data_IF_725754446999
#
_entry.id   IF_725754446999
#
_cell.length_a   1.000
_cell.length_b   1.000
_cell.length_c   1.000
_cell.angle_alpha   90.00
_cell.angle_beta   90.00
_cell.angle_gamma   90.00
#
_symmetry.space_group_name_H-M   'P 1'
#
loop_
_entity.id
_entity.type
_entity.pdbx_description
1 polymer ?
#
# COMPACT_ATOMS: atom_id res chain seq x y z
N UNK A 1 -4.31 32.45 -29.14
CA UNK A 1 -3.41 32.88 -27.80
C UNK A 1 -1.90 32.37 -27.95
N UNK A 2 -0.64 32.89 -27.55
CA UNK A 2 0.35 32.25 -27.48
C UNK A 2 0.39 31.38 -26.95
N UNK A 3 0.84 30.03 -27.35
CA UNK A 3 1.03 28.62 -26.80
C UNK A 3 2.17 28.60 -25.67
N UNK A 4 2.07 28.90 -24.75
CA UNK A 4 2.96 28.63 -23.13
C UNK A 4 3.18 27.60 -22.53
N UNK A 5 2.41 26.41 -23.19
CA UNK A 5 2.45 25.03 -22.33
C UNK A 5 3.36 24.50 -22.55
N UNK A 6 4.47 24.41 -22.85
CA UNK A 6 5.69 24.19 -23.25
C UNK A 6 6.57 24.39 -21.55
N UNK A 7 5.99 25.49 -20.76
CA UNK A 7 6.38 26.14 -19.84
C UNK A 7 6.06 25.17 -18.25
N UNK A 8 4.95 24.94 -19.46
CA UNK A 8 4.12 23.63 -17.96
C UNK A 8 4.73 22.23 -17.95
N UNK A 9 4.99 21.64 -19.44
CA UNK A 9 5.78 20.68 -19.41
C UNK A 9 7.13 20.71 -18.46
N UNK A 10 7.79 21.96 -18.70
CA UNK A 10 9.46 21.71 -18.23
C UNK A 10 9.03 21.84 -16.34
N UNK A 11 7.72 23.01 -16.23
CA UNK A 11 7.88 22.91 -14.52
C UNK A 11 7.28 21.68 -14.27
N UNK A 12 6.53 21.09 -14.19
CA UNK A 12 6.08 19.66 -14.23
C UNK A 12 6.75 18.48 -14.28
N UNK A 13 7.76 18.49 -14.92
CA UNK A 13 8.66 16.84 -15.27
C UNK A 13 10.00 17.85 -14.42
N UNK A 14 10.63 18.71 -14.07
CA UNK A 14 11.20 19.28 -12.92
C UNK A 14 11.18 19.19 -11.94
N UNK A 15 9.74 19.55 -11.54
CA UNK A 15 9.28 19.33 -9.94
C UNK A 15 9.19 17.69 -9.41
N UNK A 16 8.72 17.03 -10.41
CA UNK A 16 8.76 15.62 -10.29
C UNK A 16 10.23 15.23 -10.11
N UNK A 17 11.47 15.42 -10.72
CA UNK A 17 12.81 15.10 -11.02
C UNK A 17 12.80 14.97 -9.49
N UNK A 18 12.60 15.27 -8.24
CA UNK A 18 13.51 15.91 -7.34
C UNK A 18 12.87 15.11 -6.40
N UNK A 19 11.29 14.28 -6.36
CA UNK A 19 10.82 13.62 -6.02
C UNK A 19 10.86 11.70 -5.98
N UNK A 20 9.94 11.36 -5.08
CA UNK A 20 9.94 10.01 -5.04
C UNK A 20 9.29 9.48 -6.59
N UNK A 21 9.62 8.12 -7.23
CA UNK A 21 9.14 7.37 -8.66
C UNK A 21 7.81 7.55 -7.93
N UNK A 22 7.42 7.30 -7.06
CA UNK A 22 5.70 7.22 -7.83
C UNK A 22 5.58 8.92 -7.95
N UNK A 23 5.99 9.96 -8.13
CA UNK A 23 5.58 11.46 -8.03
C UNK A 23 5.83 11.49 -9.85
N UNK A 24 7.20 10.77 -9.55
CA UNK A 24 7.31 10.94 -11.16
C UNK A 24 6.40 9.78 -12.21
N UNK A 25 6.18 8.86 -11.88
CA UNK A 25 5.11 7.96 -12.57
C UNK A 25 4.05 8.59 -13.10
N UNK A 26 3.29 9.18 -11.47
CA UNK A 26 1.88 10.17 -12.36
C UNK A 26 2.28 11.11 -13.04
N UNK A 27 3.58 12.00 -12.96
CA UNK A 27 4.02 12.92 -14.02
C UNK A 27 3.83 12.58 -15.39
N UNK A 28 4.28 11.12 -16.09
CA UNK A 28 4.75 10.73 -16.55
C UNK A 28 3.47 10.04 -17.35
N UNK A 29 2.28 9.56 -16.69
CA UNK A 29 0.88 9.48 -17.06
C UNK A 29 -0.09 10.52 -17.04
N UNK A 30 0.14 11.78 -16.38
CA UNK A 30 -0.65 13.42 -16.66
C UNK A 30 -0.04 13.46 -17.88
N UNK A 31 1.00 13.72 -17.92
CA UNK A 31 1.46 14.31 -19.61
C UNK A 31 1.07 13.59 -20.53
N UNK A 32 0.91 12.15 -20.72
CA UNK A 32 0.11 11.29 -21.43
C UNK A 32 -0.90 11.18 -21.70
N UNK A 33 -1.76 12.00 -20.88
CA UNK A 33 -3.26 12.05 -20.79
C UNK A 33 -3.56 13.69 -21.12
N UNK A 34 -2.57 14.22 -20.78
CA UNK A 34 -2.92 15.64 -21.40
C UNK A 34 -2.54 15.98 -22.58
N UNK A 35 -1.36 14.63 -23.43
CA UNK A 35 -1.40 15.11 -25.06
C UNK A 35 -2.20 14.87 -25.75
N UNK A 36 -2.27 15.89 -26.87
CA UNK A 36 -2.92 15.98 -27.87
C UNK A 36 -4.46 16.59 -27.44
N UNK A 37 -5.42 16.06 -26.52
CA UNK A 37 -6.60 16.71 -25.70
C UNK A 37 -6.20 18.61 -25.62
N UNK A 38 -5.35 18.52 -24.68
CA UNK A 38 -4.78 20.00 -23.89
C UNK A 38 -3.49 20.46 -24.24
N UNK A 39 -2.67 19.88 -24.90
CA UNK A 39 -1.11 20.01 -25.10
C UNK A 39 -0.95 19.50 -26.61
N UNK A 40 -0.72 20.69 -27.09
CA UNK A 40 -0.03 20.20 -28.72
C UNK A 40 1.42 19.53 -28.82
N UNK A 41 1.82 18.82 -29.64
CA UNK A 41 2.80 17.97 -29.53
C UNK A 41 4.25 18.93 -30.05
N UNK A 42 3.96 19.27 -30.33
CA UNK A 42 5.22 20.92 -30.50
C UNK A 42 5.21 21.26 -29.21
N UNK A 43 4.27 21.59 -28.15
CA UNK A 43 4.53 22.04 -26.85
C UNK A 43 5.37 21.06 -25.79
N UNK A 44 5.11 19.66 -26.03
CA UNK A 44 5.77 19.02 -25.54
C UNK A 44 7.26 18.63 -25.84
N UNK A 45 7.44 18.63 -27.32
CA UNK A 45 8.34 18.90 -27.56
C UNK A 45 9.07 19.76 -27.30
N UNK A 46 8.87 21.17 -27.40
CA UNK A 46 9.77 21.92 -26.80
C UNK A 46 10.06 22.00 -25.23
N UNK A 47 9.24 21.56 -24.58
CA UNK A 47 9.16 21.28 -23.20
C UNK A 47 10.32 20.23 -22.80
N UNK A 48 10.28 19.67 -23.08
CA UNK A 48 12.17 18.27 -23.23
C UNK A 48 13.02 19.38 -23.53
N UNK A 49 12.74 20.11 -24.96
CA UNK A 49 14.33 20.38 -25.13
C UNK A 49 14.46 21.48 -23.69
N UNK A 50 13.72 22.70 -23.74
CA UNK A 50 13.64 23.39 -22.62
C UNK A 50 14.49 22.44 -21.70
N UNK A 51 14.22 21.50 -20.81
CA UNK A 51 14.31 21.03 -19.85
C UNK A 51 15.86 19.74 -19.78
N UNK A 52 16.15 20.05 -21.35
CA UNK A 52 17.78 19.04 -21.82
C UNK A 52 18.96 20.53 -21.16
N UNK A 53 18.53 21.63 -21.95
CA UNK A 53 19.05 22.73 -21.68
C UNK A 53 18.89 23.77 -20.17
N UNK A 54 18.42 22.97 -19.33
CA UNK A 54 18.53 23.25 -18.10
C UNK A 54 19.26 22.34 -17.51
N UNK A 55 19.74 20.97 -18.04
CA UNK A 55 20.05 19.99 -17.20
C UNK A 55 21.68 19.82 -16.37
N UNK A 56 22.03 21.00 -16.85
CA UNK A 56 23.45 21.41 -16.05
C UNK A 56 23.13 22.49 -14.65
N UNK A 57 21.95 22.96 -15.04
CA UNK A 57 21.36 23.86 -13.48
C UNK A 57 20.91 22.94 -12.54
N UNK A 58 19.91 21.36 -13.50
CA UNK A 58 18.90 21.47 -12.59
C UNK A 58 19.98 20.12 -11.83
N UNK A 59 21.58 19.45 -12.09
CA UNK A 59 21.92 19.11 -11.45
C UNK A 59 22.65 19.18 -9.96
N UNK A 60 22.46 20.50 -10.16
CA UNK A 60 23.05 21.16 -8.64
C UNK A 60 22.26 20.71 -7.34
N UNK A 61 21.26 21.00 -8.23
CA UNK A 61 20.12 20.41 -6.89
C UNK A 61 19.43 18.35 -6.80
N UNK A 62 19.78 18.14 -8.07
CA UNK A 62 19.00 17.16 -8.40
C UNK A 62 20.53 15.90 -9.05
N UNK A 63 21.48 15.48 -7.76
CA UNK A 63 22.20 14.52 -8.46
C UNK A 63 22.10 13.83 -9.40
N UNK A 64 20.99 12.63 -9.70
CA UNK A 64 20.43 12.12 -10.84
C UNK A 64 19.61 12.44 -11.63
N UNK A 65 19.82 13.92 -11.78
CA UNK A 65 19.24 14.53 -12.81
C UNK A 65 19.40 13.83 -14.31
N UNK A 66 20.77 13.47 -14.90
CA UNK A 66 20.74 12.60 -16.19
C UNK A 66 19.72 11.19 -15.99
N UNK A 67 19.87 10.62 -15.67
CA UNK A 67 19.34 9.03 -15.21
C UNK A 67 17.80 9.51 -14.97
N UNK A 68 17.16 10.14 -14.59
CA UNK A 68 15.92 10.41 -14.26
C UNK A 68 15.27 11.26 -15.62
N UNK A 69 16.07 12.41 -16.08
CA UNK A 69 15.61 13.29 -17.64
C UNK A 69 15.52 12.29 -18.03
N UNK A 70 17.25 11.20 -17.85
CA UNK A 70 16.83 10.18 -19.42
C UNK A 70 15.36 9.14 -19.69
N UNK A 71 15.59 8.86 -17.84
CA UNK A 71 14.26 7.87 -18.21
C UNK A 71 12.80 8.53 -18.37
N UNK A 72 12.63 9.95 -18.30
CA UNK A 72 11.38 10.67 -18.82
C UNK A 72 11.06 10.70 -20.49
N UNK A 73 12.36 11.20 -20.91
CA UNK A 73 12.81 11.30 -22.22
C UNK A 73 12.14 9.87 -22.60
N UNK A 74 13.07 8.50 -22.33
CA UNK A 74 12.24 7.46 -22.62
C UNK A 74 11.08 6.66 -22.34
N UNK A 75 10.27 7.05 -21.50
CA UNK A 75 8.84 6.90 -21.31
C UNK A 75 7.98 7.33 -21.77
N UNK A 76 8.12 8.92 -22.08
CA UNK A 76 7.82 9.92 -23.72
C UNK A 76 8.11 9.55 -24.92
N UNK A 77 9.00 8.65 -25.33
CA UNK A 77 9.18 7.85 -26.66
C UNK A 77 7.99 6.59 -27.07
N UNK A 78 8.04 6.04 -25.30
CA UNK A 78 7.25 5.20 -25.51
C UNK A 78 5.95 5.17 -25.76
N UNK A 79 5.76 6.40 -24.99
CA UNK A 79 4.25 6.85 -24.92
C UNK A 79 3.75 7.58 -25.72
N UNK A 80 4.34 7.56 -27.08
CA UNK A 80 4.38 8.01 -28.41
C UNK A 80 3.78 10.02 -28.16
N UNK A 81 4.18 9.82 -27.16
CA UNK A 81 4.16 11.62 -26.71
C UNK A 81 5.60 12.52 -27.42
N UNK A 82 6.25 11.94 -27.60
CA UNK A 82 7.80 12.74 -28.32
C UNK A 82 8.21 11.62 -29.49
N UNK A 83 8.17 11.96 -30.27
CA UNK A 83 9.13 11.41 -31.65
C UNK A 83 10.40 10.46 -31.32
N UNK A 84 10.61 9.56 -31.55
CA UNK A 84 11.97 8.83 -31.45
C UNK A 84 13.32 9.54 -32.27
N UNK A 85 13.12 10.49 -33.10
CA UNK A 85 13.73 11.59 -34.17
C UNK A 85 13.86 12.85 -32.97
N UNK A 86 13.38 12.65 -31.98
CA UNK A 86 13.35 14.27 -30.69
C UNK A 86 14.95 13.88 -30.30
N UNK A 87 14.75 12.70 -30.38
CA UNK A 87 16.94 12.55 -29.42
C UNK A 87 17.89 12.91 -30.46
N UNK A 88 17.72 12.70 -32.11
CA UNK A 88 18.54 13.15 -32.90
C UNK A 88 18.57 14.64 -33.08
N UNK A 89 17.42 15.12 -33.07
CA UNK A 89 17.64 16.89 -33.68
C UNK A 89 17.57 17.65 -32.23
N UNK A 90 17.15 17.19 -31.15
CA UNK A 90 17.67 17.69 -29.46
C UNK A 90 19.18 17.94 -29.53
N UNK A 91 20.08 16.90 -29.84
CA UNK A 91 21.59 16.55 -29.95
C UNK A 91 21.83 17.68 -30.29
N UNK A 92 21.52 17.81 -31.88
CA UNK A 92 21.86 19.25 -32.51
C UNK A 92 21.81 20.20 -32.46
N UNK A 93 20.71 20.79 -30.94
CA UNK A 93 20.50 22.10 -31.05
C UNK A 93 21.31 22.19 -29.43
N UNK A 94 21.53 21.22 -28.99
CA UNK A 94 21.94 21.59 -27.58
C UNK A 94 24.37 21.82 -28.09
N UNK A 95 24.84 22.96 -26.56
CA UNK A 95 25.91 22.68 -27.16
C UNK A 95 27.05 21.52 -27.11
N UNK A 96 27.68 21.29 -28.20
CA UNK A 96 27.86 20.04 -28.15
C UNK A 96 29.34 20.02 -27.33
N UNK A 97 29.64 20.70 -26.29
CA UNK A 97 30.34 20.13 -24.88
C UNK A 97 29.73 19.58 -24.37
N UNK A 98 29.78 18.46 -23.33
CA UNK A 98 29.86 17.89 -22.20
C UNK A 98 28.51 17.92 -21.47
N UNK A 99 27.65 18.12 -22.24
CA UNK A 99 26.22 19.31 -21.14
C UNK A 99 25.61 18.05 -20.83
N UNK A 100 24.91 17.97 -19.72
CA UNK A 100 24.22 16.89 -18.72
C UNK A 100 22.77 16.54 -19.44
N UNK A 101 22.80 18.05 -20.59
CA UNK A 101 21.43 17.89 -21.42
C UNK A 101 22.03 16.50 -22.77
N UNK A 102 23.00 16.34 -23.06
CA UNK A 102 23.52 15.32 -24.01
C UNK A 102 23.96 13.98 -23.77
N UNK A 103 24.35 14.17 -22.04
CA UNK A 103 24.27 12.82 -21.25
C UNK A 103 23.27 11.86 -21.22
N UNK A 104 22.06 12.73 -20.86
CA UNK A 104 20.57 12.19 -20.44
C UNK A 104 20.36 11.58 -21.89
N UNK A 105 20.30 12.31 -22.91
CA UNK A 105 20.09 11.54 -24.44
C UNK A 105 20.55 10.82 -24.77
N UNK A 106 21.82 10.59 -24.54
CA UNK A 106 22.62 9.43 -24.91
C UNK A 106 22.47 8.21 -23.75
N UNK A 107 21.83 8.35 -22.52
CA UNK A 107 21.68 7.71 -21.34
C UNK A 107 20.46 6.94 -22.29
N UNK A 108 19.01 7.97 -22.33
CA UNK A 108 17.94 7.44 -23.15
C UNK A 108 18.03 6.50 -24.50
N UNK A 109 18.93 6.53 -25.22
CA UNK A 109 19.47 5.96 -26.31
C UNK A 109 19.39 4.83 -26.02
N UNK A 110 21.00 4.51 -25.42
CA UNK A 110 21.91 3.43 -25.12
C UNK A 110 20.86 2.49 -24.00
N UNK A 111 20.91 2.88 -23.19
CA UNK A 111 20.47 2.05 -21.94
C UNK A 111 18.72 2.03 -21.71
N UNK A 112 18.32 2.56 -22.59
CA UNK A 112 16.43 2.45 -22.59
C UNK A 112 15.93 1.95 -24.04
N UNK A 113 16.05 2.83 -24.64
CA UNK A 113 15.55 2.57 -26.44
C UNK A 113 16.04 1.36 -26.86
N UNK A 114 17.56 0.77 -26.85
CA UNK A 114 18.24 -0.08 -27.49
C UNK A 114 17.91 -1.05 -26.76
N UNK A 115 17.16 -1.22 -25.74
CA UNK A 115 17.06 -2.74 -24.91
C UNK A 115 16.09 -3.69 -25.21
N UNK A 116 16.36 -4.78 -25.07
CA UNK A 116 15.02 -5.70 -25.46
C UNK A 116 14.04 -5.55 -24.98
N UNK A 117 13.17 -5.38 -24.86
CA UNK A 117 11.60 -5.36 -23.92
C UNK A 117 11.68 -3.70 -23.09
N UNK A 118 12.21 -2.96 -23.86
CA UNK A 118 12.74 -1.65 -23.83
C UNK A 118 11.38 -1.27 -22.94
N UNK A 119 10.02 -0.79 -23.37
CA UNK A 119 8.89 -0.48 -22.97
C UNK A 119 8.51 -0.95 -21.61
N UNK A 120 8.53 -2.34 -21.34
CA UNK A 120 8.62 -3.42 -20.28
C UNK A 120 9.25 -2.71 -19.13
N UNK A 121 10.51 -2.74 -19.32
CA UNK A 121 11.39 -2.12 -18.75
C UNK A 121 11.34 -0.92 -18.13
N UNK A 122 11.45 -0.04 -18.71
CA UNK A 122 10.70 1.50 -18.97
C UNK A 122 9.33 1.71 -17.82
N UNK A 123 8.27 1.36 -17.98
CA UNK A 123 7.50 1.04 -16.92
C UNK A 123 7.95 0.43 -15.94
N UNK A 124 8.47 -0.69 -15.40
CA UNK A 124 8.54 -0.94 -14.26
C UNK A 124 9.47 -0.20 -13.82
N UNK A 125 10.49 1.35 -13.99
CA UNK A 125 11.07 1.89 -13.39
C UNK A 125 10.69 2.73 -12.20
N UNK A 126 9.22 3.12 -12.35
CA UNK A 126 8.62 4.18 -11.68
C UNK A 126 7.66 3.53 -10.67
N UNK A 127 6.93 2.54 -11.35
CA UNK A 127 6.20 1.73 -10.77
C UNK A 127 5.44 0.79 -11.92
N UNK A 128 6.16 0.40 -12.87
CA UNK A 128 5.24 -0.02 -14.14
C UNK A 128 4.35 -1.54 -12.86
N UNK A 129 2.92 -1.33 -13.76
CA UNK A 129 1.82 -1.09 -12.95
C UNK A 129 1.18 -0.61 -12.52
N UNK A 130 0.30 0.58 -13.37
CA UNK A 130 -0.53 1.00 -12.89
C UNK A 130 -1.53 1.04 -11.77
N UNK A 131 -1.30 1.71 -10.73
CA UNK A 131 -2.07 2.06 -9.06
C UNK A 131 -1.52 0.53 -8.40
N UNK A 132 -0.84 0.81 -7.21
CA UNK A 132 -0.30 -0.11 -6.49
C UNK A 132 -1.76 -0.02 -5.60
N UNK A 133 -2.95 -0.66 -6.53
CA UNK A 133 -3.94 -0.58 -6.20
C UNK A 133 -4.63 -0.90 -4.43
N UNK A 134 -5.15 -0.53 -3.44
CA UNK A 134 -5.42 -1.45 -2.02
C UNK A 134 -5.26 -2.70 -2.02
N UNK A 135 -5.99 -3.71 -3.19
CA UNK A 135 -5.59 -4.83 -3.71
C UNK A 135 -4.34 -5.55 -3.63
N UNK A 136 -3.20 -4.67 -4.45
CA UNK A 136 -1.75 -5.54 -4.12
C UNK A 136 -1.38 -4.94 -3.06
N UNK A 137 -1.58 -4.05 -2.26
CA UNK A 137 -0.93 -3.49 -1.27
C UNK A 137 -1.23 -4.70 0.25
N UNK A 138 -2.71 -4.95 -0.28
CA UNK A 138 -3.31 -6.23 0.41
C UNK A 138 -2.86 -7.58 0.16
N UNK A 139 -2.06 -7.76 -0.95
CA UNK A 139 -1.77 -8.91 -1.72
C UNK A 139 -0.45 -9.14 -1.12
N UNK A 140 0.64 -8.08 -1.01
CA UNK A 140 1.81 -7.80 -0.37
C UNK A 140 2.24 -8.53 0.98
N UNK A 141 1.25 -7.66 2.05
CA UNK A 141 0.74 -7.96 3.02
C UNK A 141 0.34 -9.19 3.86
N UNK A 142 -0.11 -9.97 2.84
CA UNK A 142 -0.13 -11.09 2.90
C UNK A 142 0.80 -12.20 2.61
N UNK A 143 1.66 -11.68 1.41
CA UNK A 143 2.54 -12.65 1.38
C UNK A 143 3.55 -12.27 2.69
N UNK A 144 3.68 -10.87 3.14
CA UNK A 144 4.59 -11.02 4.16
C UNK A 144 4.42 -11.93 5.62
N UNK A 145 3.20 -11.41 5.96
CA UNK A 145 2.23 -12.24 7.04
C UNK A 145 2.41 -13.33 6.85
N UNK A 146 2.24 -14.39 5.92
CA UNK A 146 2.47 -15.71 5.67
C UNK A 146 3.89 -16.43 5.88
N UNK A 147 4.93 -15.80 4.80
CA UNK A 147 6.25 -15.76 5.36
C UNK A 147 7.36 -15.93 6.68
N UNK A 148 6.66 -14.68 6.85
CA UNK A 148 6.83 -14.49 8.66
C UNK A 148 6.52 -15.12 9.47
N UNK A 149 5.29 -16.29 9.05
CA UNK A 149 4.41 -17.28 10.03
C UNK A 149 5.83 -18.52 9.66
N UNK A 150 6.12 -18.54 8.68
CA UNK A 150 6.91 -19.70 8.33
C UNK A 150 8.51 -20.01 8.93
N UNK A 151 8.76 -18.65 8.66
CA UNK A 151 10.45 -18.14 8.60
C UNK A 151 10.52 -17.88 9.75
N UNK A 152 9.59 -17.18 10.65
CA UNK A 152 10.05 -16.60 11.78
C UNK A 152 10.94 -15.06 11.67
N UNK A 153 11.61 -14.78 10.43
CA UNK A 153 12.32 -13.79 10.30
C UNK A 153 11.80 -12.39 10.68
N UNK A 154 11.86 -11.99 11.64
CA UNK A 154 11.80 -10.28 12.12
C UNK A 154 12.63 -9.29 11.18
N UNK A 155 14.01 -9.51 10.74
CA UNK A 155 14.51 -8.82 9.74
C UNK A 155 13.93 -8.16 9.15
N UNK A 156 13.25 -9.24 7.70
CA UNK A 156 13.13 -9.23 6.92
C UNK A 156 11.49 -9.06 6.81
N UNK A 157 10.89 -9.33 7.59
CA UNK A 157 9.00 -8.72 8.30
C UNK A 157 9.28 -7.22 7.91
N UNK A 158 10.46 -6.42 8.97
CA UNK A 158 10.59 -5.23 9.20
C UNK A 158 10.83 -4.90 7.91
N UNK A 159 12.03 -5.19 6.66
CA UNK A 159 12.39 -4.56 5.53
C UNK A 159 10.89 -4.55 4.84
N UNK A 160 9.90 -5.71 4.77
CA UNK A 160 8.98 -5.84 3.94
C UNK A 160 8.03 -4.77 4.47
N UNK A 161 7.57 -4.24 6.29
CA UNK A 161 7.02 -3.09 6.36
C UNK A 161 7.44 -1.99 5.82
N UNK A 162 8.33 -1.65 5.67
CA UNK A 162 9.51 -0.39 5.47
C UNK A 162 8.86 -0.33 4.35
N UNK A 163 9.44 -1.25 2.99
CA UNK A 163 9.10 -0.97 1.28
C UNK A 163 8.02 -0.98 1.20
N UNK A 164 6.69 -1.22 2.01
CA UNK A 164 5.36 -0.74 1.64
C UNK A 164 4.95 0.64 1.32
N UNK A 165 6.01 1.42 2.23
CA UNK A 165 6.06 2.93 2.25
C UNK A 165 4.76 3.17 2.35
N UNK A 166 3.82 2.98 2.82
CA UNK A 166 2.34 3.12 2.98
C UNK A 166 2.02 3.32 4.63
N UNK A 167 2.58 4.53 5.90
CA UNK A 167 2.20 4.27 7.04
C UNK A 167 0.93 4.77 7.75
N UNK A 168 0.02 5.14 6.76
CA UNK A 168 -1.13 5.87 6.99
C UNK A 168 -2.15 4.58 6.60
N UNK A 169 -1.64 3.41 6.23
CA UNK A 169 -2.41 1.98 5.53
C UNK A 169 -1.97 1.33 6.57
N UNK A 170 -0.48 0.89 7.37
CA UNK A 170 -0.18 0.23 8.51
C UNK A 170 -1.29 -0.27 9.30
N UNK A 171 -2.36 0.00 9.33
CA UNK A 171 -3.83 -0.78 10.12
C UNK A 171 -3.95 -1.80 9.46
N UNK A 172 -4.19 -1.88 8.28
CA UNK A 172 -4.18 -3.00 7.37
C UNK A 172 -3.23 -4.43 7.18
N UNK A 173 -2.09 -3.93 8.14
CA UNK A 173 -0.71 -4.72 8.89
C UNK A 173 -1.28 -5.43 9.62
N UNK A 174 -1.69 -4.58 10.83
CA UNK A 174 -2.84 -5.07 11.79
C UNK A 174 -4.22 -6.39 11.83
N UNK A 175 -4.57 -5.43 10.87
CA UNK A 175 -6.17 -6.34 11.09
C UNK A 175 -5.94 -7.79 10.23
N UNK A 176 -4.58 -7.43 9.36
CA UNK A 176 -4.66 -9.14 8.25
C UNK A 176 -3.94 -9.98 9.35
N UNK A 177 -3.02 -9.13 10.19
CA UNK A 177 -2.75 -10.32 11.08
C UNK A 177 -3.38 -11.02 11.89
N UNK A 178 -3.97 -10.24 12.75
CA UNK A 178 -5.24 -10.72 13.88
C UNK A 178 -6.22 -11.39 13.23
N UNK A 179 -6.57 -11.26 12.00
CA UNK A 179 -7.49 -12.60 11.64
C UNK A 179 -7.12 -13.70 11.41
N UNK A 180 -5.45 -13.75 10.88
CA UNK A 180 -4.43 -14.72 10.31
C UNK A 180 -4.56 -15.46 11.60
N UNK A 181 -4.42 -14.66 13.02
CA UNK A 181 -4.25 -15.59 13.99
C UNK A 181 -5.15 -16.19 14.54
N UNK A 182 -6.59 -15.65 14.23
CA UNK A 182 -7.65 -16.13 14.36
C UNK A 182 -8.36 -17.50 13.85
N UNK A 183 -7.74 -17.37 12.29
CA UNK A 183 -7.88 -18.02 11.46
C UNK A 183 -6.92 -19.91 11.88
N UNK A 184 -5.48 -19.70 11.92
CA UNK A 184 -4.72 -20.23 12.59
C UNK A 184 -4.02 -19.95 14.09
N UNK A 185 -4.13 -20.99 15.12
CA UNK A 185 -4.29 -20.96 16.49
C UNK A 185 -2.47 -21.14 16.37
N UNK A 186 -1.81 -22.08 15.56
CA UNK A 186 -0.10 -21.82 15.54
C UNK A 186 0.45 -20.65 14.95
N UNK A 187 -0.17 -19.80 14.10
CA UNK A 187 0.15 -18.74 14.14
C UNK A 187 0.45 -17.53 14.78
N UNK A 188 -0.87 -17.32 15.85
CA UNK A 188 -1.28 -16.71 16.75
C UNK A 188 0.26 -15.84 17.90
N UNK A 189 0.96 -17.06 18.31
CA UNK A 189 2.18 -16.22 18.83
C UNK A 189 2.98 -15.63 18.20
N UNK A 190 3.32 -16.01 16.82
CA UNK A 190 4.41 -15.61 16.03
C UNK A 190 3.91 -14.05 15.43
N UNK A 191 2.84 -13.94 14.86
CA UNK A 191 1.85 -12.94 14.50
C UNK A 191 1.73 -11.83 15.75
N UNK A 192 1.35 -12.35 16.51
CA UNK A 192 1.29 -11.28 18.26
C UNK A 192 2.85 -10.42 18.44
N UNK A 193 3.85 -11.35 18.09
CA UNK A 193 5.15 -11.14 18.60
C UNK A 193 5.71 -10.05 17.69
N UNK A 194 5.33 -9.94 16.25
CA UNK A 194 5.58 -9.36 15.35
C UNK A 194 4.81 -8.20 15.07
N UNK A 195 3.69 -7.83 15.47
CA UNK A 195 2.27 -6.73 16.12
C UNK A 195 3.31 -6.07 17.37
N UNK A 196 3.84 -6.62 18.40
CA UNK A 196 4.29 -6.03 19.36
C UNK A 196 6.20 -5.63 19.37
N UNK A 197 6.14 -6.08 18.52
CA UNK A 197 7.88 -5.35 18.35
C UNK A 197 8.13 -4.47 17.17
N UNK A 198 7.11 -4.45 16.16
CA UNK A 198 6.55 -3.64 15.25
C UNK A 198 6.25 -1.89 15.57
N UNK A 199 5.56 -2.54 17.14
CA UNK A 199 4.58 -1.21 17.53
C UNK A 199 6.19 -0.44 18.71
N UNK A 200 6.88 -1.43 19.29
CA UNK A 200 8.23 -1.09 20.04
C UNK A 200 9.01 -0.27 19.47
N UNK A 201 9.55 -0.63 18.28
CA UNK A 201 9.92 -0.13 17.17
C UNK A 201 9.63 1.04 16.60
N UNK A 202 8.55 1.72 16.97
CA UNK A 202 8.33 2.62 15.97
C UNK A 202 7.44 2.50 14.79
N UNK A 203 7.75 0.84 13.80
CA UNK A 203 7.35 0.44 12.56
C UNK A 203 5.50 0.88 12.36
N UNK A 204 5.19 0.61 13.23
CA UNK A 204 3.78 0.51 13.48
C UNK A 204 3.52 1.69 14.26
N UNK A 205 2.41 2.98 14.32
CA UNK A 205 2.18 3.40 15.96
C UNK A 205 1.03 3.51 15.83
N UNK A 206 1.25 3.69 17.00
CA UNK A 206 -0.47 3.67 18.00
C UNK A 206 -2.12 3.71 17.48
N UNK A 207 -1.90 5.01 16.89
CA UNK A 207 -3.02 5.21 15.79
C UNK A 207 -3.36 4.07 14.40
N UNK A 208 -2.17 3.43 14.39
CA UNK A 208 -2.48 2.39 13.20
C UNK A 208 -2.85 1.37 13.73
N UNK A 209 -1.92 0.75 15.31
CA UNK A 209 -2.68 -0.80 15.90
C UNK A 209 -3.95 -0.39 16.18
N UNK A 210 -4.62 0.85 17.04
CA UNK A 210 -5.74 1.40 17.54
C UNK A 210 -6.87 0.99 16.08
N UNK A 211 -6.46 1.58 14.77
CA UNK A 211 -7.52 1.09 13.70
C UNK A 211 -7.24 0.13 13.30
N UNK A 212 -6.42 -0.85 13.16
CA UNK A 212 -6.29 -2.03 13.26
C UNK A 212 -7.81 -2.67 13.89
N UNK A 213 -7.20 -2.75 15.04
CA UNK A 213 -8.33 -3.52 15.82
C UNK A 213 -9.98 -2.97 15.48
N UNK A 214 -9.99 -1.43 15.61
CA UNK A 214 -11.29 -1.04 15.14
C UNK A 214 -11.96 -1.40 14.11
N UNK A 215 -10.98 -1.38 12.80
CA UNK A 215 -11.42 -2.49 11.52
C UNK A 215 -11.69 -3.69 11.82
N UNK A 216 -11.66 -4.67 12.99
CA UNK A 216 -11.98 -5.47 13.05
C UNK A 216 -13.59 -6.08 13.72
N UNK A 217 -13.63 -4.99 14.85
CA UNK A 217 -14.58 -4.81 15.86
C UNK A 217 -15.55 -4.60 14.81
N UNK A 218 -15.27 -3.52 14.13
CA UNK A 218 -16.72 -3.09 13.44
C UNK A 218 -17.25 -4.36 11.78
N UNK A 219 -16.32 -5.25 11.77
CA UNK A 219 -16.27 -6.23 10.50
C UNK A 219 -16.62 -7.56 11.62
N UNK A 220 -16.92 -7.56 13.12
CA UNK A 220 -16.36 -8.95 13.97
C UNK A 220 -17.80 -9.87 13.32
N UNK A 221 -19.18 -9.23 13.20
CA UNK A 221 -20.26 -10.21 12.79
C UNK A 221 -20.21 -10.60 11.33
N UNK A 222 -19.75 -10.27 10.65
CA UNK A 222 -19.33 -10.67 9.33
C UNK A 222 -18.00 -11.76 9.70
N UNK A 223 -17.20 -11.72 10.46
CA UNK A 223 -16.23 -12.74 10.45
C UNK A 223 -16.44 -13.60 11.16
N UNK A 224 -18.17 -13.71 12.17
CA UNK A 224 -18.50 -14.68 12.88
C UNK A 224 -19.11 -15.56 12.18
N UNK A 225 -19.54 -15.21 10.62
CA UNK A 225 -19.84 -16.31 9.75
C UNK A 225 -18.79 -17.43 9.75
N UNK A 226 -17.57 -16.76 9.32
CA UNK A 226 -16.90 -17.83 8.87
C UNK A 226 -16.14 -18.26 10.22
N UNK A 227 -16.18 -17.61 11.37
CA UNK A 227 -15.19 -18.31 12.66
C UNK A 227 -16.07 -18.01 13.53
N UNK A 228 -16.99 -19.51 13.99
CA UNK A 228 -17.89 -19.22 15.10
C UNK A 228 -17.62 -18.65 16.40
N UNK A 229 -16.51 -18.15 17.03
CA UNK A 229 -15.63 -18.03 18.13
C UNK A 229 -15.13 -16.43 18.33
N UNK A 230 -15.37 -15.97 16.72
CA UNK A 230 -14.05 -14.45 16.27
C UNK A 230 -14.58 -13.51 17.76
N UNK A 231 -15.34 -13.23 18.06
CA UNK A 231 -15.72 -12.35 19.21
C UNK A 231 -14.98 -12.83 20.51
N UNK A 232 -15.20 -13.93 20.85
CA UNK A 232 -14.45 -14.83 22.38
C UNK A 232 -12.60 -14.25 21.89
N UNK A 233 -12.41 -14.66 20.50
CA UNK A 233 -10.81 -14.93 20.55
C UNK A 233 -10.26 -13.63 20.46
N UNK A 234 -11.34 -12.52 19.53
CA UNK A 234 -10.83 -11.18 19.56
C UNK A 234 -10.87 -10.22 21.29
N UNK A 235 -12.04 -10.96 21.93
CA UNK A 235 -11.20 -10.11 23.28
C UNK A 235 -10.28 -10.81 23.95
N UNK A 236 -9.78 -12.60 23.51
CA UNK A 236 -8.80 -12.27 24.13
C UNK A 236 -7.45 -11.63 23.57
N UNK A 237 -7.59 -11.68 22.85
CA UNK A 237 -6.35 -10.93 21.94
C UNK A 237 -6.18 -9.56 21.91
N UNK A 238 -7.34 -8.91 22.46
CA UNK A 238 -7.44 -7.37 22.56
C UNK A 238 -6.64 -7.01 23.94
N UNK A 239 -7.27 -8.44 25.41
CA UNK A 239 -6.61 -8.42 26.74
C UNK A 239 -5.26 -8.60 26.88
N UNK A 240 -4.80 -9.76 25.66
CA UNK A 240 -3.56 -9.92 25.47
C UNK A 240 -2.41 -8.53 25.36
N UNK A 241 -2.92 -8.02 24.02
CA UNK A 241 -2.19 -6.85 23.18
C UNK A 241 -2.17 -5.90 24.37
N UNK A 242 -3.48 -5.55 25.24
CA UNK A 242 -3.45 -3.97 26.28
C UNK A 242 -2.48 -4.77 27.61
N UNK A 243 -2.60 -6.08 27.76
CA UNK A 243 -1.60 -6.56 29.22
C UNK A 243 -0.06 -6.07 29.01
N UNK A 244 0.18 -6.89 27.48
CA UNK A 244 1.20 -6.02 27.09
C UNK A 244 1.86 -4.85 26.52
N UNK A 245 1.28 -4.03 26.50
CA UNK A 245 1.36 -2.54 26.54
C UNK A 245 1.26 -1.72 25.31
N UNK A 246 0.81 -2.67 24.12
CA UNK A 246 1.05 -2.45 22.88
C UNK A 246 -0.42 -1.61 22.10
N UNK A 247 -1.20 -2.15 23.01
CA UNK A 247 -2.87 -1.56 22.43
C UNK A 247 -3.58 -0.77 24.05
N UNK A 248 -3.71 0.04 23.48
CA UNK A 248 -5.05 1.20 24.71
C UNK A 248 -6.02 0.34 24.20
N UNK A 249 -6.61 -0.09 25.15
CA UNK A 249 -7.71 -0.96 24.94
C UNK A 249 -9.06 0.10 25.04
N UNK A 250 -8.58 1.27 26.06
CA UNK A 250 -9.57 1.94 26.24
C UNK A 250 -9.94 2.79 25.43
N UNK A 251 -9.10 2.85 24.33
CA UNK A 251 -9.35 3.56 22.48
C UNK A 251 -10.21 2.87 21.77
N UNK A 252 -10.48 1.29 22.32
CA UNK A 252 -11.54 0.73 21.18
C UNK A 252 -12.98 1.34 21.53
N UNK A 253 -13.70 0.66 20.52
CA UNK A 253 -15.12 1.10 20.44
C UNK A 253 -15.40 -0.73 21.42
N UNK A 254 -16.82 -0.47 22.13
CA UNK A 254 -16.75 -1.73 23.04
C UNK A 254 -17.73 -2.87 21.82
N UNK A 255 -17.23 -4.15 21.62
CA UNK A 255 -17.86 -5.23 21.59
C UNK A 255 -19.04 -5.53 21.87
N UNK A 256 -20.15 -5.14 20.80
CA UNK A 256 -21.06 -5.70 20.60
C UNK A 256 -21.75 -7.40 21.16
N UNK A 257 -22.22 -7.28 22.53
CA UNK A 257 -22.86 -8.91 22.77
C UNK A 257 -24.01 -8.77 22.08
N UNK A 258 -23.86 -9.82 21.23
CA UNK A 258 -25.53 -10.21 20.55
C UNK A 258 -26.47 -10.56 21.65
N UNK A 259 -27.39 -9.65 21.94
CA UNK A 259 -28.09 -10.46 22.82
C UNK A 259 -29.09 -11.49 21.87
N UNK A 260 -29.60 -12.56 22.83
CA UNK A 260 -29.85 -14.05 22.68
C UNK A 260 -31.01 -13.58 21.47
N UNK A 261 -31.08 -14.11 19.90
CA UNK A 261 -31.97 -13.70 19.33
C UNK A 261 -33.15 -13.76 20.16
N UNK A 262 -34.03 -12.68 19.96
CA UNK A 262 -35.16 -12.49 20.06
C UNK A 262 -36.33 -13.94 19.67
N UNK A 263 -36.10 -15.01 20.15
CA UNK A 263 -37.30 -15.85 20.07
C UNK A 263 -38.41 -15.27 20.14
N UNK A 264 -39.22 -14.50 19.54
CA UNK A 264 -40.66 -14.24 19.36
C UNK A 264 -41.54 -15.68 19.59
N UNK A 265 -42.27 -14.93 21.00
CA UNK A 265 -43.20 -15.98 21.40
C UNK A 265 -43.62 -17.70 20.62
N UNK A 266 -42.70 -18.20 21.07
CA UNK A 266 -43.59 -19.66 20.52
C UNK A 266 -42.62 -20.27 22.01
N UNK A 267 -43.73 -20.79 22.92
CA UNK A 267 -43.36 -22.27 23.84
C UNK A 267 -43.22 -21.55 25.10
N UNK A 268 -44.52 -21.02 25.78
CA UNK A 268 -44.45 -20.91 27.30
C UNK A 268 -44.48 -22.55 27.57
N UNK A 269 -43.56 -23.12 27.38
CA UNK A 269 -43.96 -24.45 28.25
C UNK A 269 -43.04 -24.64 29.54
N UNK A 270 -43.70 -24.66 31.05
CA UNK A 270 -43.83 -24.54 32.25
C UNK A 270 -42.38 -25.07 32.54
N UNK A 271 -41.54 -24.32 33.43
CA UNK A 271 -40.26 -24.61 34.33
C UNK A 271 -41.08 -25.38 35.21
N UNK A 272 -41.93 -25.97 35.34
CA UNK A 272 -43.21 -26.92 36.08
C UNK A 272 -42.62 -27.95 35.60
N UNK A 273 -42.52 -28.47 34.48
CA UNK A 273 -42.73 -30.19 33.78
C UNK A 273 -41.07 -30.24 33.91
N UNK A 274 -39.96 -29.68 33.83
CA UNK A 274 -38.51 -29.86 33.95
C UNK A 274 -38.68 -30.36 35.50
N UNK A 275 -38.66 -29.39 36.05
CA UNK A 275 -38.83 -29.95 37.45
C UNK A 275 -39.33 -31.27 38.09
N UNK A 276 -40.33 -31.84 37.70
CA UNK A 276 -40.83 -33.01 37.86
C UNK A 276 -39.91 -34.24 37.15
N UNK A 277 -39.84 -34.21 36.07
CA UNK A 277 -38.74 -34.76 35.49
C UNK A 277 -37.28 -34.91 36.07
N UNK A 278 -36.97 -33.98 36.25
CA UNK A 278 -35.01 -34.28 37.22
C UNK A 278 -35.27 -34.61 38.37
N UNK A 279 -36.29 -34.22 39.27
CA UNK A 279 -36.60 -34.61 40.45
C UNK A 279 -37.22 -36.67 40.12
N UNK A 280 -37.36 -37.34 39.11
CA UNK A 280 -37.66 -38.32 38.95
C UNK A 280 -36.77 -39.37 38.59
N UNK A 281 -35.94 -38.45 37.73
CA UNK A 281 -34.18 -38.96 37.53
C UNK A 281 -33.29 -39.40 37.95
N UNK A 282 -33.22 -38.34 39.24
CA UNK A 282 -32.32 -38.16 40.41
C UNK A 282 -32.42 -39.01 41.95
N UNK A 283 -33.39 -39.53 41.91
CA UNK A 283 -33.71 -40.57 42.84
C UNK A 283 -33.88 -40.02 44.35
N UNK A 284 -34.27 -38.68 44.90
CA UNK A 284 -34.26 -37.59 45.81
C UNK A 284 -35.82 -37.63 46.56
N UNK A 285 -36.32 -39.30 46.77
CA UNK A 285 -37.68 -39.30 47.08
C UNK A 285 -37.82 -38.98 48.26
N UNK A 286 -36.59 -39.14 49.12
CA UNK A 286 -36.84 -39.00 50.96
C UNK A 286 -35.71 -37.83 51.57
N UNK A 287 -36.10 -36.28 51.30
CA UNK A 287 -35.84 -35.81 52.32
C UNK A 287 -36.57 -34.39 52.19
N UNK A 288 -37.70 -34.47 53.35
CA UNK A 288 -38.55 -33.60 53.71
C UNK A 288 -38.47 -32.43 53.75
#
# INVERSE_FOLDING_TARGET
MPDYNFYFVKKLISMAMDRHDKEKEMTALLLSSLYVDLIEPQQVYKGFTKLLESADDLIVDIPDTVEVLALFIARAVVDDILPPAFLAKATSSLPPENCKGIEAINRAKKSYLSAPLHAEVIERRWGGSTKRTVDDLKGKINILLKEYVVSGDKKEAFRCIKDLNVPYFHHEIVKRAVILSMERVAAESRVLELLKTASEEGLINSSQITKGFTRIIDSIDDLSLDVPNAKSILQMLISKAASEGWLSASSLKSISSVHPPHFGNYLAFNYSVLKVIFIKEMGLEKLS
#
